data_IF_742640788934
#
_entry.id   IF_742640788934
#
_cell.length_a   1.000
_cell.length_b   1.000
_cell.length_c   1.000
_cell.angle_alpha   90.00
_cell.angle_beta   90.00
_cell.angle_gamma   90.00
#
_symmetry.space_group_name_H-M   'P 1'
#
loop_
_entity.id
_entity.type
_entity.pdbx_description
1 polymer ?
#
# COMPACT_ATOMS: atom_id res chain seq x y z
N UNK A 1 -17.68 -6.24 -19.77
CA UNK A 1 -17.59 -6.88 -18.11
C UNK A 1 -18.89 -5.97 -17.49
N UNK A 2 -20.16 -5.36 -18.58
CA UNK A 2 -21.47 -4.63 -18.17
C UNK A 2 -22.02 -5.05 -16.85
N UNK A 3 -22.61 -4.11 -16.38
CA UNK A 3 -24.02 -3.80 -14.71
C UNK A 3 -23.59 -3.84 -13.89
N UNK A 4 -23.39 -3.32 -13.11
CA UNK A 4 -24.59 -2.96 -12.30
C UNK A 4 -24.15 -1.60 -10.98
N UNK A 5 -25.08 -0.57 -11.62
CA UNK A 5 -24.99 0.63 -10.69
C UNK A 5 -26.26 0.85 -11.10
N UNK A 6 -27.10 0.63 -9.79
CA UNK A 6 -28.64 0.73 -9.85
C UNK A 6 -28.97 2.76 -9.32
N UNK A 7 -29.17 3.00 -9.90
CA UNK A 7 -29.64 4.20 -9.31
C UNK A 7 -30.61 4.79 -7.95
N UNK A 8 -29.74 5.64 -6.70
CA UNK A 8 -30.86 6.37 -6.46
C UNK A 8 -31.01 7.45 -6.28
N UNK A 9 -32.05 8.13 -6.24
CA UNK A 9 -32.32 9.54 -6.39
C UNK A 9 -34.10 9.85 -5.85
N UNK A 10 -34.20 10.52 -5.06
CA UNK A 10 -34.93 11.37 -4.43
C UNK A 10 -36.28 10.57 -4.35
N UNK A 11 -36.73 11.16 -3.19
CA UNK A 11 -37.89 11.04 -2.58
C UNK A 11 -37.75 12.17 -1.04
N UNK A 12 -37.93 13.25 -1.45
CA UNK A 12 -38.49 14.65 -0.20
C UNK A 12 -39.38 14.53 -0.11
N UNK A 13 -40.45 14.28 0.95
CA UNK A 13 -41.34 14.64 1.09
C UNK A 13 -41.60 15.46 2.53
N UNK A 14 -41.91 16.52 2.64
CA UNK A 14 -41.71 17.28 3.85
C UNK A 14 -43.24 16.86 4.94
N UNK A 15 -43.26 16.69 5.68
CA UNK A 15 -44.27 16.90 6.89
C UNK A 15 -44.09 17.46 8.21
N UNK A 16 -44.64 18.42 8.45
CA UNK A 16 -44.63 18.93 9.57
C UNK A 16 -45.15 18.65 10.30
N UNK A 17 -45.16 18.36 11.91
CA UNK A 17 -46.11 18.69 13.08
C UNK A 17 -45.56 18.41 14.33
N UNK A 18 -46.43 19.63 15.19
CA UNK A 18 -45.61 19.63 16.33
C UNK A 18 -46.30 19.02 17.29
N UNK A 19 -45.61 18.09 18.25
CA UNK A 19 -46.17 18.35 19.69
C UNK A 19 -45.15 18.22 21.03
N UNK A 20 -45.31 19.19 21.46
CA UNK A 20 -44.38 18.37 23.00
C UNK A 20 -45.33 17.77 23.62
N UNK A 21 -44.07 17.20 24.14
CA UNK A 21 -44.29 16.21 25.16
C UNK A 21 -43.01 15.50 26.33
N UNK A 22 -43.04 16.81 27.52
CA UNK A 22 -42.49 16.19 28.69
C UNK A 22 -42.44 15.29 29.34
N UNK A 23 -41.78 13.93 28.98
CA UNK A 23 -41.96 12.63 30.17
C UNK A 23 -40.29 12.41 30.23
N UNK A 24 -40.04 12.68 31.61
CA UNK A 24 -38.40 12.63 32.47
C UNK A 24 -39.23 11.32 32.68
N UNK A 25 -38.10 10.07 31.65
CA UNK A 25 -37.52 8.86 31.63
C UNK A 25 -36.08 8.77 32.41
N UNK A 26 -36.02 7.92 32.94
CA UNK A 26 -34.34 7.53 33.56
C UNK A 26 -34.17 6.80 32.68
N UNK A 27 -33.37 7.38 30.89
CA UNK A 27 -33.10 6.88 29.72
C UNK A 27 -32.08 5.55 30.56
N UNK A 28 -32.11 4.71 30.56
CA UNK A 28 -31.33 3.67 30.02
C UNK A 28 -30.89 3.57 28.65
N UNK A 29 -29.21 4.17 28.52
CA UNK A 29 -28.52 4.54 27.87
C UNK A 29 -28.62 2.87 26.77
N UNK A 30 -29.89 2.83 26.04
CA UNK A 30 -29.23 1.56 24.91
C UNK A 30 -28.22 2.02 24.03
N UNK A 31 -27.38 0.99 24.13
CA UNK A 31 -26.02 1.06 23.83
C UNK A 31 -26.27 0.77 22.51
N UNK A 32 -26.34 1.74 21.42
CA UNK A 32 -26.77 1.79 20.27
C UNK A 32 -25.51 0.91 19.21
N UNK A 33 -25.51 -0.25 19.24
CA UNK A 33 -24.52 -1.33 18.90
C UNK A 33 -24.21 -0.69 17.20
N UNK A 34 -24.50 -0.11 16.70
CA UNK A 34 -24.18 0.32 15.51
C UNK A 34 -24.07 2.15 14.90
N UNK A 35 -23.71 2.65 15.97
CA UNK A 35 -23.51 4.14 16.02
C UNK A 35 -22.47 3.81 14.63
N UNK A 36 -21.44 3.32 14.44
CA UNK A 36 -20.52 3.17 13.67
C UNK A 36 -20.62 3.38 11.86
N UNK A 37 -22.21 2.56 11.79
CA UNK A 37 -22.64 2.24 10.45
C UNK A 37 -23.04 3.34 9.61
N UNK A 38 -23.30 4.29 10.79
CA UNK A 38 -23.82 5.26 9.99
C UNK A 38 -22.55 6.54 9.74
N UNK A 39 -21.54 6.39 10.89
CA UNK A 39 -20.51 7.13 10.09
C UNK A 39 -20.15 7.04 8.83
N UNK A 40 -20.06 5.19 8.69
CA UNK A 40 -19.74 4.73 7.38
C UNK A 40 -20.67 5.31 6.15
N UNK A 41 -21.63 5.49 6.53
CA UNK A 41 -22.26 5.12 5.71
C UNK A 41 -22.46 7.18 5.09
N UNK A 42 -22.46 8.18 6.20
CA UNK A 42 -21.84 9.24 6.10
C UNK A 42 -20.44 9.25 5.46
N UNK A 43 -19.54 8.74 5.38
CA UNK A 43 -18.32 8.61 5.03
C UNK A 43 -18.23 8.07 3.60
N UNK A 44 -19.25 7.24 2.90
CA UNK A 44 -19.31 7.05 1.61
C UNK A 44 -20.19 8.15 1.08
N UNK A 45 -21.46 9.19 1.72
CA UNK A 45 -21.91 10.00 1.13
C UNK A 45 -20.94 11.37 0.78
N UNK A 46 -20.21 11.56 1.64
CA UNK A 46 -19.16 12.82 1.91
C UNK A 46 -17.66 12.00 0.52
N UNK A 47 -17.96 10.79 0.16
CA UNK A 47 -16.92 10.51 -0.98
C UNK A 47 -17.79 10.73 -2.01
N UNK A 48 -18.69 10.23 -2.18
CA UNK A 48 -19.69 10.51 -3.38
C UNK A 48 -19.80 12.17 -3.74
N UNK A 49 -20.05 12.61 -2.85
CA UNK A 49 -19.75 14.58 -2.68
C UNK A 49 -18.27 14.86 -3.21
N UNK A 50 -16.94 13.88 -3.60
CA UNK A 50 -16.02 14.58 -3.77
C UNK A 50 -15.09 14.65 -2.58
N UNK A 51 -15.51 14.47 -1.50
CA UNK A 51 -14.73 15.52 0.08
C UNK A 51 -14.02 14.14 0.72
N UNK A 52 -12.89 13.89 -0.14
CA UNK A 52 -12.39 13.01 0.36
C UNK A 52 -11.76 12.79 2.16
N UNK A 53 -11.05 13.72 2.13
CA UNK A 53 -10.12 14.40 3.57
C UNK A 53 -11.25 14.14 4.58
N UNK A 54 -12.75 14.67 4.38
CA UNK A 54 -14.00 15.03 4.96
C UNK A 54 -14.33 13.82 5.58
N UNK A 55 -14.55 12.43 4.83
CA UNK A 55 -14.79 11.36 4.80
C UNK A 55 -13.92 10.67 5.66
N UNK A 56 -12.67 10.44 5.72
CA UNK A 56 -11.02 9.88 6.24
C UNK A 56 -11.67 10.26 7.73
N UNK A 57 -11.30 11.61 7.69
CA UNK A 57 -11.92 12.33 9.01
C UNK A 57 -12.86 11.68 10.15
N UNK A 58 -13.59 11.51 9.00
CA UNK A 58 -14.96 10.93 10.13
C UNK A 58 -14.77 9.60 10.58
N UNK A 59 -14.35 8.34 9.42
CA UNK A 59 -13.87 7.67 9.81
C UNK A 59 -12.94 7.12 11.21
N UNK A 60 -11.61 8.39 10.83
CA UNK A 60 -10.70 8.16 11.93
C UNK A 60 -11.35 8.22 13.21
N UNK A 61 -12.39 9.19 13.53
CA UNK A 61 -13.07 10.02 14.61
C UNK A 61 -14.00 8.48 15.04
N UNK A 62 -14.59 7.70 14.25
CA UNK A 62 -15.34 6.87 14.55
C UNK A 62 -14.76 5.54 15.35
N UNK A 63 -13.33 5.08 14.41
CA UNK A 63 -12.16 4.09 14.79
C UNK A 63 -11.76 4.75 16.10
N UNK A 64 -11.45 5.66 16.43
CA UNK A 64 -10.59 6.27 18.03
C UNK A 64 -12.77 5.79 19.05
N UNK A 65 -13.43 6.20 18.59
CA UNK A 65 -14.64 5.99 19.74
C UNK A 65 -15.07 4.79 19.59
N UNK A 66 -14.52 3.71 18.66
CA UNK A 66 -15.17 2.00 18.58
C UNK A 66 -13.78 0.89 18.90
N UNK A 67 -12.60 1.78 19.89
CA UNK A 67 -10.95 1.09 20.14
C UNK A 67 -11.40 -0.08 20.71
N UNK A 68 -12.29 -0.49 21.27
CA UNK A 68 -12.76 -1.54 22.28
C UNK A 68 -13.86 -2.66 21.28
N UNK A 69 -14.36 -2.50 20.14
CA UNK A 69 -14.85 -3.21 19.31
C UNK A 69 -14.35 -3.65 17.67
N UNK A 70 -13.73 -5.03 18.27
CA UNK A 70 -12.55 -5.48 17.05
C UNK A 70 -13.82 -5.39 15.45
N UNK A 71 -14.52 -6.01 15.71
CA UNK A 71 -15.23 -5.96 14.57
C UNK A 71 -15.71 -4.56 13.68
N UNK A 72 -16.51 -3.36 14.53
CA UNK A 72 -16.40 -2.32 14.05
C UNK A 72 -14.69 -1.66 13.55
N UNK A 73 -13.99 -1.79 14.37
CA UNK A 73 -12.37 -1.23 13.84
C UNK A 73 -12.06 -2.25 12.48
N UNK A 74 -12.56 -2.96 12.45
CA UNK A 74 -11.72 -3.80 11.18
C UNK A 74 -12.96 -3.40 9.82
N UNK A 75 -14.12 -2.75 10.20
CA UNK A 75 -15.16 -2.83 9.16
C UNK A 75 -14.70 -1.16 8.58
N UNK A 76 -14.36 -0.33 9.81
CA UNK A 76 -13.99 0.68 9.61
C UNK A 76 -12.87 0.88 8.65
N UNK A 77 -11.48 0.00 9.38
CA UNK A 77 -10.17 0.00 8.36
C UNK A 77 -10.44 -0.15 6.98
N UNK A 78 -11.75 -1.51 6.58
CA UNK A 78 -11.35 -1.38 5.42
C UNK A 78 -12.35 -0.55 4.32
N UNK A 79 -13.25 -0.18 5.09
CA UNK A 79 -14.21 1.49 4.14
C UNK A 79 -12.55 2.33 4.25
N UNK A 80 -11.76 2.96 5.17
CA UNK A 80 -10.67 3.80 5.16
C UNK A 80 -9.63 3.28 3.97
N UNK A 81 -9.32 2.24 3.97
CA UNK A 81 -8.88 1.39 2.86
C UNK A 81 -9.34 1.62 1.68
N UNK A 82 -10.36 1.71 1.22
CA UNK A 82 -11.18 1.43 -0.08
C UNK A 82 -11.04 3.09 -0.31
N UNK A 83 -12.01 3.90 0.32
CA UNK A 83 -11.88 5.46 0.16
C UNK A 83 -10.35 5.95 -0.20
N UNK A 84 -9.48 5.14 0.06
CA UNK A 84 -8.13 5.96 -0.41
C UNK A 84 -7.78 5.68 -2.03
N UNK A 85 -8.39 4.61 -2.00
CA UNK A 85 -7.95 3.74 -3.11
C UNK A 85 -9.07 4.12 -4.63
N UNK A 86 -10.09 4.57 -4.20
CA UNK A 86 -11.54 4.40 -4.62
C UNK A 86 -11.21 6.30 -5.80
N UNK A 87 -11.22 5.41 -7.17
CA UNK A 87 -11.34 7.16 -8.44
C UNK A 87 -12.51 7.93 -7.99
N UNK A 88 -12.65 9.24 -8.25
CA UNK A 88 -13.70 9.76 -7.53
C UNK A 88 -14.03 10.70 -9.23
N UNK A 89 -13.17 10.51 -10.44
CA UNK A 89 -12.60 11.08 -11.47
C UNK A 89 -12.28 10.23 -12.43
N UNK A 90 -13.12 9.71 -13.42
CA UNK A 90 -13.23 9.06 -14.61
C UNK A 90 -12.35 9.48 -15.26
N UNK A 91 -11.76 10.36 -15.82
CA UNK A 91 -10.20 11.04 -16.46
C UNK A 91 -9.26 10.51 -15.68
N UNK A 92 -8.87 10.46 -14.12
CA UNK A 92 -7.87 9.76 -13.32
C UNK A 92 -7.98 8.14 -13.36
N UNK A 93 -9.21 7.60 -13.56
CA UNK A 93 -9.14 6.60 -13.77
C UNK A 93 -8.83 5.76 -14.59
N UNK A 94 -8.97 6.36 -15.73
CA UNK A 94 -8.52 6.56 -17.66
C UNK A 94 -6.69 6.52 -17.87
N UNK A 95 -6.49 7.51 -16.62
CA UNK A 95 -5.25 7.94 -17.23
C UNK A 95 -4.05 6.96 -16.52
N UNK A 96 -4.80 6.51 -15.13
CA UNK A 96 -4.18 5.43 -14.09
C UNK A 96 -4.45 3.98 -15.01
N UNK A 97 -5.03 3.67 -15.60
CA UNK A 97 -5.10 2.34 -16.44
C UNK A 97 -3.92 2.72 -17.81
N UNK A 98 -4.02 3.69 -18.32
CA UNK A 98 -3.10 3.47 -19.31
C UNK A 98 -1.86 3.65 -18.67
N UNK A 99 -1.23 4.51 -17.78
CA UNK A 99 -0.14 4.55 -16.87
C UNK A 99 0.53 2.70 -16.52
N UNK A 100 -0.71 1.96 -15.63
CA UNK A 100 -0.11 0.58 -16.03
C UNK A 100 0.52 0.06 -16.54
N UNK A 101 -0.33 0.13 -18.38
CA UNK A 101 0.11 -0.46 -19.33
C UNK A 101 1.05 -0.08 -20.00
N UNK A 102 1.59 1.29 -19.38
CA UNK A 102 2.92 1.89 -20.16
C UNK A 102 4.23 0.97 -19.08
N UNK A 103 3.84 1.31 -18.19
CA UNK A 103 4.66 0.89 -17.13
C UNK A 103 5.91 -0.03 -16.91
N UNK A 104 6.00 -0.61 -17.78
CA UNK A 104 7.27 -1.45 -18.36
C UNK A 104 7.86 -1.23 -19.68
N UNK A 105 6.93 -0.88 -20.45
CA UNK A 105 7.54 -0.68 -21.81
C UNK A 105 7.74 0.98 -21.80
N UNK A 106 7.27 2.17 -21.04
CA UNK A 106 7.90 3.31 -21.11
C UNK A 106 7.57 4.30 -19.73
N UNK A 107 8.35 3.21 -18.85
CA UNK A 107 8.20 4.54 -17.38
C UNK A 107 7.86 5.59 -17.39
N UNK A 108 8.87 6.88 -18.12
CA UNK A 108 8.55 7.76 -18.38
C UNK A 108 7.28 8.88 -18.82
N UNK A 109 6.78 7.66 -19.96
CA UNK A 109 5.28 8.07 -20.27
C UNK A 109 3.92 7.28 -19.24
N UNK A 110 4.13 6.47 -18.32
CA UNK A 110 3.60 5.79 -17.18
C UNK A 110 3.45 7.03 -16.27
N UNK A 111 4.93 7.40 -15.55
CA UNK A 111 4.97 8.75 -14.69
C UNK A 111 4.20 9.75 -15.23
N UNK A 112 4.34 10.43 -16.36
CA UNK A 112 3.25 11.57 -17.06
C UNK A 112 2.13 10.93 -16.98
N UNK A 113 1.32 9.88 -16.98
CA UNK A 113 0.00 9.68 -16.93
C UNK A 113 -0.47 9.51 -15.46
N UNK A 114 0.59 8.78 -14.65
CA UNK A 114 0.27 9.18 -13.25
C UNK A 114 0.20 10.43 -12.68
N UNK A 115 0.96 11.64 -13.21
CA UNK A 115 1.18 12.85 -12.77
C UNK A 115 -0.38 13.76 -12.95
N UNK A 116 -0.70 12.94 -14.22
CA UNK A 116 -2.22 13.50 -15.15
C UNK A 116 -3.25 13.58 -14.42
N UNK A 117 -3.23 11.98 -13.84
CA UNK A 117 -4.11 11.54 -12.51
C UNK A 117 -4.50 12.02 -11.07
N UNK A 118 -3.15 12.00 -10.73
CA UNK A 118 -2.97 13.25 -9.35
C UNK A 118 -3.21 14.15 -9.30
N UNK A 119 -3.22 14.81 -10.59
CA UNK A 119 -3.88 16.52 -10.56
C UNK A 119 -5.67 16.55 -10.93
N UNK A 120 -6.16 14.91 -10.91
CA UNK A 120 -7.65 15.21 -10.33
C UNK A 120 -7.82 14.65 -8.96
N UNK A 121 -7.04 13.80 -8.44
CA UNK A 121 -7.03 12.98 -7.36
C UNK A 121 -5.50 13.14 -6.49
N UNK A 122 -4.83 14.16 -5.71
CA UNK A 122 -3.95 14.66 -5.00
C UNK A 122 -3.71 13.87 -3.68
N UNK A 123 -4.79 12.80 -3.63
CA UNK A 123 -4.90 12.39 -2.07
C UNK A 123 -5.19 10.83 -2.49
N UNK A 124 -5.09 10.38 -3.13
CA UNK A 124 -5.71 9.10 -3.67
C UNK A 124 -4.48 8.09 -3.24
N UNK A 125 -4.42 7.24 -2.57
CA UNK A 125 -3.44 6.46 -2.45
C UNK A 125 -3.12 5.60 -3.38
N UNK A 126 -3.54 5.27 -3.92
CA UNK A 126 -2.82 4.03 -5.19
C UNK A 126 -2.22 4.62 -5.88
N UNK A 127 -2.69 6.15 -6.35
CA UNK A 127 -1.64 7.20 -7.61
C UNK A 127 -0.53 7.09 -7.20
N UNK A 128 -0.51 8.01 -5.92
CA UNK A 128 0.69 8.00 -4.74
C UNK A 128 1.76 6.62 -4.98
N UNK A 129 0.83 5.26 -4.89
CA UNK A 129 2.00 4.06 -4.73
C UNK A 129 2.86 3.89 -5.54
N UNK A 130 1.83 4.40 -6.77
CA UNK A 130 2.57 3.87 -8.54
C UNK A 130 3.29 5.12 -8.97
N UNK A 131 3.03 5.90 -8.22
CA UNK A 131 4.45 7.30 -8.81
C UNK A 131 5.18 7.36 -8.01
N UNK A 132 5.23 6.59 -6.69
CA UNK A 132 6.55 6.37 -5.87
C UNK A 132 7.35 4.98 -6.69
N UNK A 133 6.67 4.00 -6.81
CA UNK A 133 7.14 2.64 -7.31
C UNK A 133 7.99 3.35 -8.56
N UNK A 134 7.86 4.23 -9.85
CA UNK A 134 8.27 4.33 -10.77
C UNK A 134 9.42 5.43 -10.68
N UNK A 135 9.59 6.17 -9.44
CA UNK A 135 10.54 6.93 -8.66
C UNK A 135 11.21 5.89 -8.37
N UNK A 136 10.91 5.38 -7.00
CA UNK A 136 12.32 4.22 -7.13
C UNK A 136 13.01 3.70 -8.15
N UNK A 137 12.40 3.25 -9.39
CA UNK A 137 13.16 2.56 -10.72
C UNK A 137 13.74 3.76 -11.28
N UNK A 138 13.07 4.93 -11.12
CA UNK A 138 14.38 5.79 -12.09
C UNK A 138 15.97 6.45 -10.66
N UNK A 139 15.06 6.10 -9.41
CA UNK A 139 16.32 6.46 -8.94
C UNK A 139 16.05 7.64 -8.07
N UNK A 140 15.01 8.43 -8.10
CA UNK A 140 14.30 9.58 -7.34
C UNK A 140 13.94 8.98 -6.14
N UNK A 141 14.41 8.86 -5.35
CA UNK A 141 13.35 8.28 -4.45
C UNK A 141 13.35 9.33 -3.10
N UNK A 142 14.00 10.00 -3.12
CA UNK A 142 13.94 11.32 -1.86
C UNK A 142 12.74 12.42 -2.24
N UNK A 143 12.31 12.60 -3.11
CA UNK A 143 11.11 13.18 -4.23
C UNK A 143 9.45 12.38 -3.20
N UNK A 144 9.87 11.37 -2.86
CA UNK A 144 8.44 10.50 -2.21
C UNK A 144 8.68 10.34 -1.10
N UNK A 145 9.78 10.91 -0.14
CA UNK A 145 9.66 11.04 1.25
C UNK A 145 8.22 11.80 1.46
N UNK A 146 8.49 12.95 1.47
CA UNK A 146 7.06 13.97 1.92
C UNK A 146 5.99 13.92 1.47
N UNK A 147 5.18 13.05 0.03
CA UNK A 147 4.03 13.26 -0.27
C UNK A 147 3.51 11.83 0.17
N UNK A 148 4.25 10.73 0.57
CA UNK A 148 4.01 9.98 1.36
C UNK A 148 3.85 9.42 2.80
N UNK A 149 4.75 10.38 3.51
CA UNK A 149 4.84 10.53 4.77
C UNK A 149 3.55 11.59 4.77
N UNK A 150 2.91 12.53 4.19
CA UNK A 150 1.85 12.94 4.49
C UNK A 150 0.33 12.21 4.28
N UNK A 151 0.27 11.49 3.21
CA UNK A 151 -0.44 10.57 3.01
C UNK A 151 -0.79 9.72 4.10
N UNK A 152 0.17 8.97 4.70
CA UNK A 152 0.27 8.05 5.97
C UNK A 152 -0.36 8.68 7.25
N UNK A 153 -0.17 10.45 7.27
CA UNK A 153 -0.63 11.12 8.31
C UNK A 153 -1.83 11.02 8.25
N UNK A 154 -2.79 11.60 6.81
CA UNK A 154 -3.87 11.21 6.67
C UNK A 154 -4.63 10.01 7.39
N UNK A 155 -3.95 8.95 6.79
CA UNK A 155 -4.63 7.51 6.98
C UNK A 155 -3.94 6.91 7.09
N UNK A 156 -3.13 6.77 8.68
CA UNK A 156 -2.35 5.65 9.09
C UNK A 156 -3.01 4.19 8.69
N UNK A 157 -3.87 3.45 8.24
CA UNK A 157 -4.28 2.20 8.00
C UNK A 157 -3.88 1.65 6.31
N UNK A 158 -3.71 2.50 5.87
CA UNK A 158 -3.19 1.95 4.36
C UNK A 158 -1.58 1.38 4.56
N UNK A 159 -1.84 0.29 4.70
CA UNK A 159 -0.64 -0.79 4.63
C UNK A 159 0.34 -0.89 3.00
N UNK A 160 -0.38 -0.53 2.19
CA UNK A 160 0.06 -0.43 0.72
C UNK A 160 0.42 0.99 0.65
N UNK A 161 1.09 1.93 1.01
CA UNK A 161 0.77 2.95 1.29
C UNK A 161 2.11 3.14 2.19
N UNK A 162 2.61 2.49 3.21
CA UNK A 162 3.15 1.95 4.18
C UNK A 162 4.30 1.28 3.39
N UNK A 163 4.05 0.33 3.10
CA UNK A 163 4.80 -0.59 2.37
C UNK A 163 5.81 0.64 1.31
N UNK A 164 4.99 1.04 0.44
CA UNK A 164 5.61 2.08 -0.44
C UNK A 164 6.38 3.09 0.04
N UNK A 165 6.71 3.40 0.93
CA UNK A 165 7.23 4.54 2.20
C UNK A 165 8.51 3.68 2.25
N UNK A 166 8.22 2.49 3.07
CA UNK A 166 9.25 1.64 3.47
C UNK A 166 10.23 0.70 2.25
N UNK A 167 9.77 0.62 1.15
CA UNK A 167 10.42 0.71 -0.16
C UNK A 167 11.69 1.67 -0.39
N UNK A 168 10.75 3.32 -0.40
CA UNK A 168 11.22 4.54 -0.95
C UNK A 168 12.24 4.85 0.29
N UNK A 169 12.38 4.04 1.74
CA UNK A 169 13.60 3.67 2.67
C UNK A 169 14.50 2.72 2.34
N UNK A 170 14.33 1.99 2.15
CA UNK A 170 15.17 1.10 1.67
C UNK A 170 16.12 1.70 -0.04
N UNK A 171 15.23 2.04 -0.45
CA UNK A 171 15.96 2.83 -1.56
C UNK A 171 17.24 4.05 -1.19
N UNK A 172 16.85 4.59 -0.03
CA UNK A 172 17.48 5.72 0.42
C UNK A 172 18.84 5.26 1.75
N UNK A 173 18.70 4.04 1.78
CA UNK A 173 19.39 3.63 2.96
C UNK A 173 18.99 4.05 4.27
N UNK A 174 17.58 4.30 4.20
CA UNK A 174 17.35 5.32 5.75
C UNK A 174 16.61 4.10 6.54
N UNK A 175 17.41 2.95 6.94
CA UNK A 175 16.85 1.87 8.14
C UNK A 175 16.09 2.21 9.00
N UNK A 176 16.39 2.80 9.85
CA UNK A 176 16.00 3.29 10.94
C UNK A 176 14.87 3.60 11.15
N UNK A 177 14.24 4.33 9.62
CA UNK A 177 12.95 5.00 9.38
C UNK A 177 12.07 4.14 8.81
N UNK A 178 12.81 2.99 8.14
CA UNK A 178 11.84 1.78 7.73
C UNK A 178 11.47 1.07 8.94
N UNK A 179 12.14 0.84 9.59
CA UNK A 179 12.54 -0.38 11.28
C UNK A 179 10.99 0.07 12.11
N UNK A 180 11.31 1.24 12.20
CA UNK A 180 10.12 2.48 12.71
C UNK A 180 8.70 2.05 12.11
N UNK A 181 9.05 2.01 10.54
CA UNK A 181 7.75 1.88 10.04
C UNK A 181 6.82 0.55 10.03
N UNK A 182 7.64 -0.74 9.79
CA UNK A 182 7.54 -1.42 9.62
C UNK A 182 6.93 -2.12 11.71
N UNK A 183 7.33 -1.64 12.22
CA UNK A 183 6.98 -1.97 13.56
C UNK A 183 5.63 -1.58 13.58
N UNK A 184 5.71 -0.26 13.37
CA UNK A 184 4.30 0.43 13.33
C UNK A 184 3.11 -0.65 12.50
N UNK A 185 3.48 -1.13 11.67
CA UNK A 185 1.96 -1.77 10.47
C UNK A 185 2.40 -3.42 10.99
N UNK A 186 3.21 -3.89 12.09
CA UNK A 186 3.36 -5.19 12.30
C UNK A 186 1.79 -6.08 12.40
N UNK A 187 0.97 -5.62 13.10
CA UNK A 187 -0.04 -6.01 13.10
C UNK A 187 -0.89 -5.77 12.03
N UNK A 188 -1.00 -5.20 11.31
CA UNK A 188 -1.78 -4.99 9.55
C UNK A 188 -1.39 -5.31 9.08
N UNK A 189 -0.13 -6.37 8.77
CA UNK A 189 0.85 -7.02 7.87
C UNK A 189 -0.68 -7.81 7.45
N UNK A 190 -1.09 -7.67 6.02
CA UNK A 190 -2.02 -8.41 5.18
C UNK A 190 -1.20 -9.72 4.30
N UNK A 191 -1.35 -10.97 4.58
CA UNK A 191 -0.28 -11.83 4.36
C UNK A 191 0.60 -11.59 2.66
N UNK A 192 -0.62 -10.87 1.71
CA UNK A 192 -0.10 -10.29 0.90
C UNK A 192 1.14 -10.05 0.35
N UNK A 193 1.15 -8.39 1.73
CA UNK A 193 2.17 -8.01 1.70
C UNK A 193 3.49 -8.41 2.80
N UNK A 194 2.70 -9.15 3.82
CA UNK A 194 4.17 -9.57 3.96
C UNK A 194 5.42 -10.17 3.80
N UNK A 195 5.11 -10.72 2.17
CA UNK A 195 6.08 -11.42 1.22
C UNK A 195 6.50 -9.88 1.22
N UNK A 196 6.06 -8.83 1.04
CA UNK A 196 7.30 -7.85 0.79
C UNK A 196 7.97 -7.30 1.71
N UNK A 197 7.31 -7.33 2.84
CA UNK A 197 7.76 -6.71 4.05
C UNK A 197 9.11 -7.48 4.77
N UNK A 198 8.82 -9.17 4.70
CA UNK A 198 10.17 -9.75 4.52
C UNK A 198 10.96 -9.76 4.01
N UNK A 199 11.08 -9.57 2.56
CA UNK A 199 11.97 -9.38 1.63
C UNK A 199 12.60 -8.35 1.63
N UNK A 200 12.18 -6.75 2.28
CA UNK A 200 12.84 -6.19 2.35
C UNK A 200 14.11 -6.16 3.99
N UNK A 201 13.26 -6.64 4.42
CA UNK A 201 14.15 -7.22 5.98
C UNK A 201 15.10 -8.35 5.60
N UNK A 202 15.30 -9.36 3.95
CA UNK A 202 16.38 -10.17 3.96
C UNK A 202 17.10 -9.09 3.15
N UNK A 203 16.95 -7.96 2.15
CA UNK A 203 18.31 -7.01 2.25
C UNK A 203 18.32 -5.90 3.11
N UNK A 204 18.03 -5.39 3.61
CA UNK A 204 18.14 -4.93 4.66
C UNK A 204 19.61 -5.99 5.67
N UNK A 205 19.34 -7.00 6.28
CA UNK A 205 20.33 -7.94 6.88
C UNK A 205 21.23 -8.11 5.92
N UNK A 206 21.25 -8.25 4.45
CA UNK A 206 22.36 -8.42 3.35
C UNK A 206 23.49 -7.23 3.40
N UNK A 207 22.64 -6.17 3.16
CA UNK A 207 23.48 -5.00 3.31
C UNK A 207 24.16 -4.30 4.99
N UNK A 208 24.21 -5.13 5.62
CA UNK A 208 24.29 -5.07 7.29
C UNK A 208 25.56 -6.63 7.28
N UNK A 209 25.74 -7.49 6.01
CA UNK A 209 26.32 -8.44 6.15
C UNK A 209 25.96 -9.79 7.53
N UNK A 210 24.63 -9.33 7.47
CA UNK A 210 24.09 -9.86 8.48
C UNK A 210 23.17 -11.89 7.90
N UNK A 211 24.74 -12.29 7.71
CA UNK A 211 23.82 -13.83 6.76
C UNK A 211 23.09 -14.65 7.39
N UNK A 212 23.32 -14.90 8.76
CA UNK A 212 22.42 -15.72 9.58
C UNK A 212 20.77 -15.11 9.16
N UNK A 213 20.62 -13.72 9.83
CA UNK A 213 19.45 -13.67 9.91
C UNK A 213 18.54 -13.40 8.17
N UNK A 214 19.51 -13.45 6.97
CA UNK A 214 18.96 -12.96 6.44
C UNK A 214 18.25 -14.14 5.42
N UNK A 215 18.86 -15.43 5.72
CA UNK A 215 18.37 -16.84 5.94
C UNK A 215 17.64 -17.18 6.42
N UNK A 216 17.47 -16.96 7.22
CA UNK A 216 15.72 -16.68 8.37
C UNK A 216 15.00 -16.13 7.81
N UNK A 217 15.19 -14.78 7.13
CA UNK A 217 14.22 -14.58 6.26
C UNK A 217 13.76 -14.58 5.33
N UNK A 218 14.41 -15.31 4.71
CA UNK A 218 14.25 -15.67 3.45
C UNK A 218 13.18 -16.98 3.36
N UNK A 219 13.69 -18.24 4.68
CA UNK A 219 13.04 -19.56 5.09
C UNK A 219 11.23 -18.91 5.05
N UNK A 220 10.90 -17.51 5.65
CA UNK A 220 9.93 -17.27 6.31
C UNK A 220 9.21 -16.50 4.82
N UNK A 221 9.79 -16.24 3.86
CA UNK A 221 9.39 -15.63 2.65
C UNK A 221 9.16 -17.35 1.91
N UNK A 222 10.07 -18.42 1.79
CA UNK A 222 9.75 -19.49 1.58
C UNK A 222 8.20 -20.03 2.38
N UNK A 223 7.86 -20.35 3.66
CA UNK A 223 7.04 -20.18 4.55
C UNK A 223 5.68 -19.60 3.80
N UNK A 224 5.65 -18.63 3.40
CA UNK A 224 4.72 -17.47 2.75
C UNK A 224 4.38 -17.82 1.30
N UNK A 225 5.52 -17.86 0.32
CA UNK A 225 5.35 -18.03 -1.30
C UNK A 225 6.33 -18.86 -1.41
N UNK A 226 6.34 -20.18 -1.34
CA UNK A 226 7.35 -21.00 -2.24
C UNK A 226 7.82 -21.02 -3.89
N UNK A 227 6.77 -20.32 -4.19
CA UNK A 227 7.19 -20.21 -5.94
C UNK A 227 7.29 -18.81 -6.03
N UNK A 228 7.67 -18.18 -4.54
CA UNK A 228 8.07 -16.47 -5.01
C UNK A 228 9.55 -16.25 -6.39
N UNK A 229 9.01 -16.49 -7.61
CA UNK A 229 10.36 -16.29 -8.27
C UNK A 229 11.56 -15.41 -7.71
N UNK A 230 12.02 -14.78 -6.57
CA UNK A 230 13.23 -13.84 -6.02
C UNK A 230 13.64 -14.80 -5.41
N UNK A 231 13.20 -15.98 -4.77
CA UNK A 231 14.02 -16.90 -4.26
C UNK A 231 15.24 -16.87 -4.23
N UNK A 232 15.47 -17.49 -5.53
CA UNK A 232 16.64 -17.86 -5.91
C UNK A 232 17.34 -16.96 -6.29
N UNK A 233 17.21 -15.45 -6.32
CA UNK A 233 18.11 -14.32 -6.39
C UNK A 233 18.86 -13.70 -4.98
N UNK A 234 17.53 -14.25 -4.35
CA UNK A 234 17.70 -13.83 -2.61
C UNK A 234 19.00 -15.00 -2.20
N UNK A 235 19.05 -16.12 -2.76
CA UNK A 235 19.70 -17.09 -2.43
C UNK A 235 21.10 -16.96 -2.68
N UNK A 236 21.33 -16.20 -4.15
CA UNK A 236 22.84 -16.11 -4.82
C UNK A 236 23.00 -14.69 -4.27
N UNK A 237 22.21 -13.77 -3.79
CA UNK A 237 22.95 -12.44 -2.92
C UNK A 237 23.38 -13.07 -1.65
N UNK A 238 22.75 -14.00 -0.99
CA UNK A 238 23.33 -14.50 0.18
C UNK A 238 24.54 -15.33 0.07
N UNK A 239 24.71 -16.09 -0.82
CA UNK A 239 25.79 -17.09 -1.77
C UNK A 239 26.82 -15.84 -1.82
N UNK A 240 26.53 -14.51 -2.40
CA UNK A 240 27.66 -13.78 -2.84
C UNK A 240 28.13 -13.21 -1.93
N UNK A 241 27.34 -12.72 -0.93
CA UNK A 241 27.73 -11.77 0.42
C UNK A 241 28.45 -12.93 1.49
N UNK A 242 28.06 -14.13 1.46
CA UNK A 242 28.86 -15.06 2.16
C UNK A 242 30.62 -15.72 1.28
N UNK A 243 30.62 -15.70 0.37
CA UNK A 243 32.03 -16.03 -0.15
C UNK A 243 32.72 -14.52 -0.54
N UNK A 244 32.05 -13.28 -0.24
CA UNK A 244 32.76 -11.72 -0.74
C UNK A 244 33.93 -11.80 0.47
N UNK A 245 33.43 -12.39 1.68
CA UNK A 245 34.61 -12.63 2.95
C UNK A 245 35.61 -13.09 2.60
N UNK A 246 35.43 -13.69 1.77
CA UNK A 246 36.77 -14.59 0.99
C UNK A 246 37.66 -14.69 -0.62
N UNK A 247 36.77 -13.71 -1.13
CA UNK A 247 37.10 -13.92 -2.23
C UNK A 247 36.57 -12.81 -3.36
N UNK A 248 37.75 -11.90 -4.47
CA UNK A 248 37.14 -11.22 -5.19
C UNK A 248 36.00 -11.26 -6.14
N UNK A 249 34.88 -9.98 -5.60
CA UNK A 249 33.82 -10.45 -5.62
C UNK A 249 33.17 -10.47 -7.89
N UNK A 250 34.19 -9.84 -8.52
CA UNK A 250 33.86 -9.83 -10.16
C UNK A 250 34.06 -10.91 -11.06
N UNK A 251 34.36 -11.96 -10.14
CA UNK A 251 34.57 -13.37 -10.68
C UNK A 251 33.53 -13.82 -10.36
N UNK A 252 32.70 -13.92 -9.35
CA UNK A 252 31.72 -14.94 -9.00
C UNK A 252 30.28 -14.57 -10.36
N UNK A 253 30.10 -13.46 -10.88
CA UNK A 253 28.83 -12.82 -11.32
C UNK A 253 28.63 -13.90 -12.63
N UNK A 254 29.25 -14.68 -13.04
CA UNK A 254 28.93 -15.57 -14.34
C UNK A 254 28.23 -16.40 -14.17
N UNK A 255 27.43 -17.03 -13.23
CA UNK A 255 26.48 -17.72 -13.38
C UNK A 255 25.17 -17.30 -12.98
N UNK A 256 24.49 -17.95 -14.44
CA UNK A 256 22.70 -17.68 -14.47
C UNK A 256 21.97 -16.71 -13.93
N UNK A 257 21.94 -15.37 -15.22
CA UNK A 257 21.36 -14.16 -14.83
C UNK A 257 19.35 -14.86 -15.03
N UNK A 258 19.11 -14.22 -13.38
CA UNK A 258 17.82 -14.85 -13.48
C UNK A 258 16.91 -13.97 -14.25
N UNK A 259 16.21 -14.41 -15.35
CA UNK A 259 15.64 -14.00 -16.38
C UNK A 259 14.41 -13.55 -16.00
N UNK A 260 13.80 -12.89 -15.84
CA UNK A 260 12.36 -12.54 -15.51
C UNK A 260 11.82 -12.43 -17.21
N UNK A 261 12.19 -12.51 -17.97
CA UNK A 261 11.93 -12.38 -19.55
C UNK A 261 10.77 -14.31 -19.85
N UNK A 262 11.03 -15.03 -18.88
CA UNK A 262 10.65 -16.19 -18.91
C UNK A 262 9.52 -16.33 -18.33
N UNK A 263 9.25 -15.22 -17.19
CA UNK A 263 7.63 -15.12 -16.33
C UNK A 263 7.00 -15.05 -17.41
N UNK A 264 5.62 -15.50 -16.91
CA UNK A 264 4.16 -15.36 -17.15
C UNK A 264 3.92 -14.08 -17.00
N UNK A 265 2.95 -13.30 -18.18
CA UNK A 265 2.56 -12.59 -17.40
C UNK A 265 1.52 -12.19 -16.35
N UNK A 266 1.18 -13.31 -16.01
CA UNK A 266 0.27 -13.60 -14.71
C UNK A 266 1.30 -13.64 -13.57
N UNK A 267 2.71 -14.21 -13.47
CA UNK A 267 3.45 -13.99 -12.75
C UNK A 267 3.94 -12.65 -12.03
N UNK A 268 4.06 -11.88 -13.58
CA UNK A 268 4.58 -10.58 -13.21
C UNK A 268 2.74 -9.73 -12.70
N UNK A 269 2.49 -9.84 -13.45
CA UNK A 269 1.07 -9.04 -12.33
C UNK A 269 1.23 -9.00 -10.88
N UNK A 270 1.16 -10.62 -10.42
CA UNK A 270 1.08 -11.17 -9.47
C UNK A 270 2.47 -10.27 -8.38
N UNK A 271 3.49 -9.97 -8.71
CA UNK A 271 4.20 -9.58 -7.91
C UNK A 271 4.69 -7.74 -8.30
N UNK A 272 3.91 -7.40 -8.93
CA UNK A 272 4.09 -6.44 -9.44
C UNK A 272 4.13 -5.05 -8.49
N UNK A 273 3.48 -5.34 -7.50
CA UNK A 273 3.42 -4.38 -6.81
C UNK A 273 4.55 -4.02 -6.03
N UNK A 274 5.65 -5.18 -5.93
CA UNK A 274 7.28 -4.99 -5.52
C UNK A 274 8.17 -3.87 -7.11
N UNK A 275 8.70 -2.61 -6.30
CA UNK A 275 9.17 -2.05 -7.64
C UNK A 275 10.89 -2.34 -7.69
N UNK A 276 11.31 -3.78 -6.92
CA UNK A 276 12.51 -4.41 -7.19
C UNK A 276 12.68 -5.60 -8.05
N UNK A 277 11.17 -5.70 -8.05
CA UNK A 277 10.79 -7.41 -9.02
C UNK A 277 11.40 -7.37 -10.52
N UNK A 278 12.52 -8.18 -10.83
CA UNK A 278 13.18 -8.56 -11.75
C UNK A 278 13.74 -7.08 -12.06
N UNK A 279 15.04 -6.17 -10.93
CA UNK A 279 15.16 -5.22 -11.37
C UNK A 279 16.49 -5.42 -10.45
N UNK A 280 16.87 -6.58 -10.92
CA UNK A 280 18.47 -7.24 -10.73
C UNK A 280 19.74 -6.07 -10.82
N UNK A 281 19.63 -5.08 -11.90
CA UNK A 281 20.80 -3.71 -11.43
C UNK A 281 20.64 -2.91 -10.13
N UNK A 282 19.20 -2.81 -10.09
CA UNK A 282 18.50 -1.74 -9.45
C UNK A 282 19.16 -2.60 -7.90
N UNK A 283 18.74 -3.42 -7.31
CA UNK A 283 19.01 -4.47 -6.38
C UNK A 283 20.65 -4.52 -6.18
N UNK A 284 21.58 -4.60 -6.96
CA UNK A 284 23.24 -4.76 -6.62
C UNK A 284 23.35 -3.84 -6.10
N UNK A 285 22.56 -2.30 -7.31
CA UNK A 285 23.30 -1.42 -6.48
C UNK A 285 23.47 -0.15 -5.02
N UNK A 286 21.59 -1.10 -4.77
CA UNK A 286 21.09 -0.64 -3.57
C UNK A 286 21.76 -1.13 -2.26
N UNK A 287 22.66 -2.76 -2.79
CA UNK A 287 23.15 -3.60 -1.52
C UNK A 287 24.59 -3.25 -1.74
#
# INVERSE_FOLDING_TARGET
>A
MILLITCFSQAQKTESEKHANKNTSSRKKTVNYDAYKEDIKQAEELLFAKKRIEAINLLIKSLARESQNKKANLEIKNHLKEINHFFLSEKSQQNYELAINLKKADPNQALAKLNEALFWEPENHKLLSEVAKIKILKRDCQSQVTPLEKAIEINPWDEILALTLAQVYFCLGEQAKEEKLRERYKEFSVKANLLYWQELEVFFNLKKNNISAAKEGLDKIKTIDSKYPQIELIEYFIDLTEKSKNTNLRTLVTKKKFSCEELSLAILRKYNSNPFFCEYDLLKELM
#
